data_IF_987887765158
#
_entry.id   IF_987887765158
#
_cell.length_a   1.000
_cell.length_b   1.000
_cell.length_c   1.000
_cell.angle_alpha   90.00
_cell.angle_beta   90.00
_cell.angle_gamma   90.00
#
_symmetry.space_group_name_H-M   'P 1'
#
loop_
_entity.id
_entity.type
_entity.pdbx_description
1 polymer ?
#
# COMPACT_ATOMS: atom_id res chain seq x y z
N UNK A 1 2.21 7.27 -10.48
CA UNK A 1 2.37 5.86 -9.85
C UNK A 1 2.45 5.26 -11.44
N UNK A 2 3.52 4.14 -11.14
CA UNK A 2 3.76 3.14 -12.45
C UNK A 2 3.48 1.76 -12.02
N UNK A 3 3.57 0.62 -13.19
CA UNK A 3 4.33 -0.54 -13.50
C UNK A 3 5.23 -1.44 -13.76
N UNK A 4 6.25 -1.78 -13.86
CA UNK A 4 7.35 -2.45 -14.55
C UNK A 4 6.90 -3.95 -14.64
N UNK A 5 7.62 -4.65 -15.83
CA UNK A 5 7.66 -5.62 -15.82
C UNK A 5 8.45 -6.61 -14.81
N UNK A 6 9.43 -6.46 -14.20
CA UNK A 6 10.63 -6.50 -13.03
C UNK A 6 11.34 -5.51 -12.44
N UNK A 7 11.63 -6.43 -11.16
CA UNK A 7 12.54 -5.40 -10.46
C UNK A 7 13.40 -6.40 -9.72
N UNK A 8 14.98 -5.90 -9.84
CA UNK A 8 15.54 -6.55 -9.65
C UNK A 8 16.17 -5.92 -8.70
N UNK A 9 17.00 -6.46 -7.42
CA UNK A 9 17.85 -6.22 -6.56
C UNK A 9 17.31 -4.40 -5.79
N UNK A 10 16.20 -4.65 -5.86
CA UNK A 10 15.45 -2.99 -5.08
C UNK A 10 15.89 -2.69 -3.79
N UNK A 11 16.41 -1.52 -3.28
CA UNK A 11 16.89 -1.72 -2.00
C UNK A 11 17.68 -2.63 -1.33
N UNK A 12 18.12 -3.30 -1.93
CA UNK A 12 19.23 -4.39 -1.55
C UNK A 12 20.43 -4.39 -0.86
N UNK A 13 20.96 -4.70 -0.11
CA UNK A 13 21.95 -4.00 0.97
C UNK A 13 23.16 -4.72 0.30
N UNK A 14 24.32 -3.76 -0.22
CA UNK A 14 25.51 -4.04 -0.68
C UNK A 14 25.23 -4.32 -2.35
N UNK A 15 24.37 -3.99 -2.69
CA UNK A 15 23.58 -4.39 -4.23
C UNK A 15 23.48 -3.24 -5.38
N UNK A 16 23.49 -2.40 -6.12
CA UNK A 16 22.57 -1.89 -7.21
C UNK A 16 21.57 -2.85 -7.71
N UNK A 17 20.80 -1.70 -7.81
CA UNK A 17 18.82 -2.15 -8.50
C UNK A 17 19.40 -2.39 -9.83
N UNK A 18 19.12 -3.50 -10.27
CA UNK A 18 19.14 -3.37 -11.95
C UNK A 18 17.49 -2.90 -12.92
N UNK A 19 17.71 -2.53 -13.85
CA UNK A 19 16.86 -2.13 -14.64
C UNK A 19 16.59 -2.81 -16.07
N UNK A 20 15.82 -3.88 -16.10
CA UNK A 20 15.79 -4.34 -17.72
C UNK A 20 14.81 -3.36 -18.26
N UNK A 21 14.75 -3.56 -19.59
CA UNK A 21 14.26 -2.71 -20.27
C UNK A 21 13.41 -3.71 -21.06
N UNK A 22 11.94 -2.94 -21.80
CA UNK A 22 11.21 -3.65 -22.93
C UNK A 22 12.27 -3.14 -24.07
N UNK A 23 12.45 -4.24 -25.06
CA UNK A 23 13.43 -3.57 -26.02
C UNK A 23 12.92 -3.85 -27.58
N UNK A 24 11.85 -4.57 -27.45
CA UNK A 24 11.07 -5.09 -28.32
C UNK A 24 9.36 -4.95 -28.39
N UNK A 25 8.63 -4.29 -29.13
CA UNK A 25 7.30 -4.26 -28.94
C UNK A 25 6.85 -5.19 -30.54
N UNK A 26 5.90 -5.86 -30.12
CA UNK A 26 4.71 -6.30 -31.21
C UNK A 26 3.43 -6.18 -31.21
N UNK A 27 2.51 -5.73 -31.80
CA UNK A 27 0.67 -5.34 -31.93
C UNK A 27 0.49 -6.19 -32.77
N UNK A 28 -0.49 -6.64 -32.08
CA UNK A 28 -1.72 -7.72 -32.59
C UNK A 28 -2.82 -5.93 -33.75
N UNK A 29 -2.62 -6.93 -34.57
CA UNK A 29 -4.02 -5.58 -35.55
C UNK A 29 -4.99 -6.07 -35.37
N UNK A 30 -6.11 -5.41 -34.69
CA UNK A 30 -7.34 -6.22 -34.51
C UNK A 30 -8.03 -6.41 -35.63
N UNK A 31 -8.82 -7.79 -35.15
CA UNK A 31 -9.29 -8.28 -36.85
C UNK A 31 -10.97 -7.73 -36.34
N UNK A 32 -11.20 -6.73 -37.24
CA UNK A 32 -12.78 -5.79 -37.25
C UNK A 32 -14.18 -6.51 -37.48
N UNK A 33 -14.21 -8.01 -37.34
CA UNK A 33 -15.24 -8.64 -36.91
C UNK A 33 -15.61 -9.65 -36.27
N UNK A 34 -14.64 -9.33 -34.66
CA UNK A 34 -14.58 -10.45 -33.24
C UNK A 34 -15.42 -9.73 -32.26
N UNK A 35 -16.83 -9.72 -32.09
CA UNK A 35 -17.79 -9.57 -30.91
C UNK A 35 -17.43 -9.84 -29.50
N UNK A 36 -15.56 -10.56 -30.00
CA UNK A 36 -15.98 -10.48 -28.39
C UNK A 36 -14.48 -10.31 -27.49
N UNK A 37 -13.62 -9.73 -28.36
CA UNK A 37 -12.56 -8.64 -28.20
C UNK A 37 -12.28 -7.10 -28.96
N UNK A 38 -13.55 -7.09 -29.69
CA UNK A 38 -13.31 -5.40 -30.55
C UNK A 38 -13.38 -4.47 -29.95
N UNK A 39 -12.50 -4.22 -28.54
CA UNK A 39 -12.21 -3.16 -27.48
C UNK A 39 -11.12 -3.68 -26.89
N UNK A 40 -10.23 -4.65 -27.26
CA UNK A 40 -8.83 -4.98 -26.63
C UNK A 40 -7.95 -4.65 -27.42
N UNK A 41 -6.76 -3.95 -26.89
CA UNK A 41 -5.58 -3.77 -27.77
C UNK A 41 -4.47 -4.73 -27.03
N UNK A 42 -4.21 -6.09 -27.66
CA UNK A 42 -2.78 -6.48 -27.72
C UNK A 42 -1.33 -6.61 -27.46
N UNK A 43 -0.27 -6.45 -27.03
CA UNK A 43 0.66 -6.09 -27.30
C UNK A 43 1.77 -7.45 -26.92
N UNK A 44 2.67 -7.88 -27.73
CA UNK A 44 3.42 -8.84 -26.84
C UNK A 44 5.48 -7.75 -26.61
N UNK A 45 6.01 -8.11 -25.44
CA UNK A 45 7.35 -7.35 -25.39
C UNK A 45 8.39 -8.00 -24.87
N UNK A 46 9.27 -7.82 -25.78
CA UNK A 46 10.90 -8.44 -24.99
C UNK A 46 11.41 -7.52 -24.50
N UNK A 47 11.65 -8.65 -22.71
CA UNK A 47 12.38 -7.68 -21.73
C UNK A 47 13.44 -8.44 -21.72
N UNK A 48 14.74 -7.07 -21.27
CA UNK A 48 16.32 -7.70 -21.38
C UNK A 48 16.82 -6.67 -20.37
N UNK A 49 17.79 -7.56 -20.15
CA UNK A 49 18.19 -7.19 -18.71
C UNK A 49 19.74 -7.95 -18.38
N UNK A 50 20.86 -7.68 -17.80
CA UNK A 50 21.89 -7.90 -17.72
C UNK A 50 21.50 -9.65 -16.92
N UNK A 51 20.47 -9.49 -16.38
CA UNK A 51 20.09 -10.62 -15.03
C UNK A 51 19.23 -11.52 -15.47
N UNK A 52 18.63 -11.03 -16.57
CA UNK A 52 17.22 -11.38 -16.70
C UNK A 52 16.73 -11.41 -17.78
N UNK A 53 16.23 -12.58 -19.19
CA UNK A 53 15.19 -11.73 -19.81
C UNK A 53 13.91 -12.75 -19.86
N UNK A 54 12.86 -11.93 -20.66
CA UNK A 54 11.63 -12.14 -20.40
C UNK A 54 10.62 -11.75 -21.37
N UNK A 55 9.62 -12.76 -21.69
CA UNK A 55 8.59 -12.23 -22.99
C UNK A 55 7.15 -11.99 -22.21
N UNK A 56 6.68 -11.30 -22.80
CA UNK A 56 5.46 -10.89 -22.09
C UNK A 56 4.00 -10.52 -23.18
N UNK A 57 2.70 -11.05 -22.64
CA UNK A 57 1.91 -10.37 -23.44
C UNK A 57 0.81 -9.52 -22.57
N UNK A 58 0.44 -8.73 -23.58
CA UNK A 58 -0.21 -7.43 -22.64
C UNK A 58 -1.72 -7.41 -23.19
N UNK A 59 -2.75 -7.98 -22.75
CA UNK A 59 -4.02 -7.77 -23.30
C UNK A 59 -4.96 -6.65 -22.79
N UNK A 60 -5.14 -5.72 -23.37
CA UNK A 60 -5.56 -4.17 -22.53
C UNK A 60 -6.56 -3.48 -22.85
N UNK A 61 -7.54 -3.35 -21.88
CA UNK A 61 -9.10 -3.01 -22.44
C UNK A 61 -9.16 -1.90 -21.50
N UNK A 62 -9.74 -1.06 -22.09
CA UNK A 62 -10.36 0.19 -21.35
C UNK A 62 -12.34 -0.22 -21.31
N UNK A 63 -12.48 0.71 -19.90
CA UNK A 63 -13.89 0.71 -19.39
C UNK A 63 -14.05 1.92 -18.80
N UNK A 64 -13.88 1.75 -17.51
CA UNK A 64 -14.32 2.34 -15.94
C UNK A 64 -13.14 3.15 -15.67
N UNK A 65 -12.22 2.18 -15.77
CA UNK A 65 -10.89 2.56 -15.76
C UNK A 65 -9.73 1.50 -17.05
N UNK A 66 -8.53 0.76 -16.99
CA UNK A 66 -8.09 0.07 -17.32
C UNK A 66 -7.94 -1.11 -16.97
N UNK A 67 -8.31 -2.36 -17.64
CA UNK A 67 -8.12 -3.63 -17.32
C UNK A 67 -6.67 -4.14 -18.10
N UNK A 68 -5.89 -4.85 -17.62
CA UNK A 68 -4.82 -5.08 -18.53
C UNK A 68 -4.75 -6.77 -17.42
N UNK A 69 -4.85 -7.92 -18.75
CA UNK A 69 -4.07 -9.15 -18.51
C UNK A 69 -3.13 -8.91 -19.04
N UNK A 70 -2.13 -9.63 -18.30
CA UNK A 70 -0.80 -9.80 -18.05
C UNK A 70 0.13 -11.72 -18.17
N UNK A 71 0.25 -12.11 -19.55
CA UNK A 71 1.15 -13.18 -19.14
C UNK A 71 2.77 -13.01 -19.49
N UNK A 72 3.42 -13.86 -18.62
CA UNK A 72 5.03 -13.72 -18.56
C UNK A 72 5.85 -14.72 -18.24
N UNK A 73 6.85 -15.04 -19.65
CA UNK A 73 7.25 -15.84 -18.91
C UNK A 73 9.23 -15.09 -18.69
N UNK A 74 10.06 -15.59 -17.46
CA UNK A 74 11.06 -14.59 -17.09
C UNK A 74 11.67 -15.69 -16.47
N UNK A 75 13.19 -15.35 -17.70
CA UNK A 75 14.46 -16.64 -17.47
C UNK A 75 15.37 -15.87 -16.48
N UNK A 76 16.04 -16.57 -15.92
CA UNK A 76 16.96 -15.92 -15.29
C UNK A 76 18.53 -16.15 -15.39
N UNK A 77 19.27 -15.59 -15.79
CA UNK A 77 20.83 -15.34 -16.46
C UNK A 77 22.08 -15.93 -15.43
N UNK A 78 21.51 -15.10 -13.98
CA UNK A 78 22.23 -14.68 -12.84
C UNK A 78 21.50 -14.93 -11.66
N UNK A 79 22.22 -15.08 -10.58
CA UNK A 79 21.48 -15.47 -8.93
C UNK A 79 21.08 -13.87 -9.19
N UNK A 80 19.71 -13.51 -8.36
CA UNK A 80 19.22 -12.42 -7.81
C UNK A 80 18.88 -12.43 -6.45
N UNK A 81 19.62 -11.43 -5.48
CA UNK A 81 19.62 -11.82 -4.29
C UNK A 81 17.70 -10.73 -4.37
N UNK A 82 16.96 -10.02 -4.46
CA UNK A 82 15.54 -9.52 -4.35
C UNK A 82 14.52 -9.51 -5.92
N UNK A 83 14.41 -10.69 -6.12
CA UNK A 83 13.34 -11.16 -7.25
C UNK A 83 12.29 -10.30 -7.19
N UNK A 84 11.65 -9.10 -7.35
CA UNK A 84 10.31 -8.52 -7.20
C UNK A 84 9.42 -9.04 -8.72
N UNK A 85 8.35 -9.25 -7.73
CA UNK A 85 7.38 -10.13 -9.15
C UNK A 85 6.45 -8.86 -9.04
N UNK A 86 6.19 -8.99 -10.77
CA UNK A 86 5.00 -7.53 -10.61
C UNK A 86 4.59 -6.37 -10.43
N UNK A 87 5.95 -5.61 -10.24
CA UNK A 87 6.34 -4.13 -8.91
C UNK A 87 5.48 -3.43 -9.62
N UNK A 88 4.90 -2.46 -8.45
CA UNK A 88 4.41 -1.21 -8.62
C UNK A 88 5.11 0.07 -7.84
N UNK A 89 5.33 0.87 -8.87
CA UNK A 89 6.18 1.90 -7.91
C UNK A 89 4.95 3.21 -8.14
N UNK A 90 5.08 3.84 -6.81
CA UNK A 90 4.77 4.96 -6.57
C UNK A 90 5.44 5.78 -5.89
N UNK A 91 4.67 7.02 -5.51
CA UNK A 91 5.16 7.98 -4.50
C UNK A 91 4.14 8.66 -3.74
N UNK A 92 4.79 8.80 -2.44
CA UNK A 92 4.19 9.41 -0.89
C UNK A 92 5.51 10.49 -0.61
N UNK A 93 5.11 11.97 -0.32
CA UNK A 93 6.13 12.72 -0.19
C UNK A 93 5.73 12.87 1.24
N UNK A 94 4.09 13.40 1.34
CA UNK A 94 3.66 13.44 3.06
C UNK A 94 2.22 13.18 3.05
N UNK A 95 1.37 12.15 3.88
CA UNK A 95 0.40 12.21 4.41
C UNK A 95 -0.17 12.70 4.97
N UNK A 96 -1.63 12.42 6.00
CA UNK A 96 -2.29 12.55 6.89
C UNK A 96 -1.32 12.32 8.05
N UNK A 97 -0.67 11.13 8.01
CA UNK A 97 0.12 11.11 9.47
C UNK A 97 1.41 11.44 9.59
N UNK A 98 1.96 12.37 8.50
CA UNK A 98 3.25 12.62 8.56
C UNK A 98 3.09 13.93 9.28
N UNK A 99 4.66 14.01 10.18
CA UNK A 99 4.38 15.67 11.18
C UNK A 99 5.65 15.93 11.33
N UNK A 100 6.27 16.86 10.07
CA UNK A 100 7.42 17.89 9.87
C UNK A 100 6.78 19.02 10.36
N UNK A 101 7.57 19.69 10.18
CA UNK A 101 7.13 21.49 10.24
C UNK A 101 5.99 21.45 8.62
N UNK A 102 5.72 22.81 8.77
CA UNK A 102 4.34 22.96 6.97
C UNK A 102 5.24 23.25 6.73
N UNK A 103 5.85 22.23 5.29
CA UNK A 103 7.35 22.65 4.49
C UNK A 103 6.94 22.61 3.30
N UNK A 104 5.02 22.58 2.97
CA UNK A 104 4.54 23.15 1.56
C UNK A 104 3.29 23.61 2.55
N UNK A 105 1.97 24.15 1.38
CA UNK A 105 0.83 24.63 1.74
C UNK A 105 0.00 23.70 1.52
N UNK A 106 0.14 22.72 0.72
CA UNK A 106 -0.60 21.36 0.99
C UNK A 106 -0.96 20.65 1.89
N UNK A 107 -1.75 20.21 2.06
CA UNK A 107 -2.14 18.98 3.21
C UNK A 107 -1.49 17.59 3.10
N UNK A 108 -1.24 17.66 2.03
CA UNK A 108 -1.31 15.62 1.57
C UNK A 108 -0.24 15.89 0.07
N UNK A 109 0.95 15.22 -0.31
CA UNK A 109 1.27 15.15 -1.76
C UNK A 109 1.41 13.52 -1.92
N UNK A 110 0.82 12.91 -2.48
CA UNK A 110 1.05 11.51 -2.93
C UNK A 110 0.20 11.51 -4.17
N UNK A 111 0.89 10.42 -4.53
CA UNK A 111 0.34 9.56 -6.19
C UNK A 111 -0.75 7.63 -5.16
N UNK A 112 -0.40 7.80 -4.19
CA UNK A 112 -1.12 6.51 -3.09
C UNK A 112 -0.78 6.75 -1.64
N UNK A 113 -1.71 6.47 -1.20
CA UNK A 113 -1.41 6.43 0.28
C UNK A 113 -1.75 5.43 0.72
N UNK A 114 -1.76 4.21 0.53
CA UNK A 114 -1.29 2.30 1.03
C UNK A 114 -0.83 1.62 0.06
N UNK A 115 -0.80 0.54 0.72
CA UNK A 115 -0.93 -0.50 0.47
C UNK A 115 -1.95 -1.29 0.82
N UNK A 116 -2.64 -1.81 -0.32
CA UNK A 116 -3.95 -3.01 0.18
C UNK A 116 -3.24 -4.27 0.03
N UNK A 117 -3.80 -5.23 0.62
CA UNK A 117 -3.41 -6.85 0.57
C UNK A 117 -4.37 -7.64 0.48
N UNK A 118 -4.89 -8.72 -0.27
CA UNK A 118 -5.90 -9.30 0.05
C UNK A 118 -5.18 -10.74 0.08
N UNK A 119 -4.85 -11.31 1.62
CA UNK A 119 -3.40 -12.08 1.64
C UNK A 119 -4.52 -13.88 1.42
N UNK A 120 -3.66 -14.98 0.95
CA UNK A 120 -4.08 -16.25 0.78
C UNK A 120 -5.24 -16.74 2.08
N UNK A 121 -4.70 -16.50 2.91
CA UNK A 121 -5.99 -17.03 4.18
C UNK A 121 -7.36 -15.90 4.54
N UNK A 122 -7.28 -15.00 3.19
CA UNK A 122 -8.51 -14.13 3.16
C UNK A 122 -8.87 -12.93 3.86
N UNK A 123 -7.70 -12.46 4.65
CA UNK A 123 -7.08 -11.14 5.88
C UNK A 123 -7.30 -9.89 4.57
N UNK A 124 -8.07 -9.18 4.42
CA UNK A 124 -8.09 -7.67 4.17
C UNK A 124 -6.75 -7.26 5.04
N UNK A 125 -6.25 -6.42 4.56
CA UNK A 125 -4.81 -5.65 4.91
C UNK A 125 -4.76 -4.22 4.27
N UNK A 126 -4.40 -3.14 4.99
CA UNK A 126 -4.58 -2.03 4.57
C UNK A 126 -3.09 -1.11 5.92
N UNK A 127 -2.10 -1.07 4.84
CA UNK A 127 -0.88 -0.18 4.96
C UNK A 127 -0.69 0.79 4.63
N UNK A 128 -1.05 2.09 5.44
CA UNK A 128 -0.51 3.55 5.03
C UNK A 128 1.19 3.72 4.31
N UNK A 129 0.65 4.16 3.60
CA UNK A 129 2.52 4.70 3.08
C UNK A 129 3.15 5.78 4.12
N UNK A 130 4.52 5.37 4.46
CA UNK A 130 4.71 6.13 5.08
C UNK A 130 6.65 7.19 3.97
N UNK A 131 7.11 8.20 4.36
CA UNK A 131 7.99 8.78 3.55
C UNK A 131 9.25 8.33 5.33
N UNK A 132 10.17 7.34 5.04
CA UNK A 132 10.57 6.92 6.11
C UNK A 132 11.63 8.03 6.35
N UNK A 133 12.57 8.28 7.38
CA UNK A 133 13.92 9.14 7.23
C UNK A 133 14.89 8.26 6.56
N UNK A 134 14.72 6.72 6.39
CA UNK A 134 15.43 5.41 6.20
C UNK A 134 14.79 4.57 4.98
N UNK A 135 15.67 4.22 4.06
CA UNK A 135 15.34 2.86 3.13
C UNK A 135 15.09 2.12 3.61
N UNK A 136 13.75 1.29 3.98
CA UNK A 136 13.26 0.35 4.67
C UNK A 136 12.16 -0.49 3.65
N UNK A 137 12.73 -1.36 4.19
CA UNK A 137 11.47 -2.90 3.30
C UNK A 137 11.03 -3.63 4.49
N UNK A 138 9.36 -3.52 3.80
CA UNK A 138 8.13 -4.40 4.64
C UNK A 138 7.80 -5.39 4.30
N UNK A 139 8.18 -6.70 4.91
CA UNK A 139 7.57 -8.19 4.22
C UNK A 139 6.55 -8.35 4.73
N UNK A 140 5.22 -8.53 4.07
CA UNK A 140 3.97 -9.21 4.32
C UNK A 140 4.35 -10.88 3.79
N UNK A 141 4.56 -11.87 4.45
CA UNK A 141 4.55 -13.55 3.98
C UNK A 141 3.57 -13.66 3.73
N UNK A 142 3.24 -14.70 2.96
CA UNK A 142 1.75 -15.43 2.39
C UNK A 142 1.98 -16.33 1.43
N UNK A 143 0.87 -17.27 1.12
CA UNK A 143 0.91 -18.47 0.39
C UNK A 143 0.11 -18.00 -0.67
N UNK A 144 0.53 -17.81 -1.94
CA UNK A 144 -0.46 -16.94 -2.98
C UNK A 144 -1.72 -16.17 -2.67
N UNK A 145 -1.26 -15.19 -2.72
CA UNK A 145 -2.40 -14.37 -2.37
C UNK A 145 -3.39 -13.63 -3.20
N UNK A 146 -4.55 -12.86 -2.74
CA UNK A 146 -5.65 -13.46 -3.92
C UNK A 146 -5.60 -11.58 -4.47
N UNK A 147 -4.92 -10.44 -3.98
CA UNK A 147 -4.38 -9.58 -4.83
C UNK A 147 -3.33 -8.47 -3.58
N UNK A 148 -2.47 -7.24 -4.59
CA UNK A 148 -2.40 -6.36 -3.78
C UNK A 148 -2.46 -5.21 -4.11
N UNK A 149 -1.95 -3.99 -3.93
CA UNK A 149 -2.02 -3.57 -5.14
C UNK A 149 -1.74 -1.56 -4.01
N UNK A 150 -0.80 -0.92 -4.54
CA UNK A 150 -0.74 0.95 -4.01
C UNK A 150 -2.26 1.21 -4.73
N UNK A 151 -2.90 2.02 -3.29
CA UNK A 151 -4.48 2.63 -3.83
C UNK A 151 -4.11 4.60 -3.41
N UNK A 152 -5.10 5.08 -3.64
CA UNK A 152 -5.30 6.08 -3.29
C UNK A 152 -6.71 6.49 -3.24
N UNK A 153 -6.93 5.93 -1.81
CA UNK A 153 -7.74 5.81 -1.39
C UNK A 153 -8.40 7.38 -0.74
N UNK A 154 -7.87 8.36 -0.76
CA UNK A 154 -8.10 9.38 0.02
C UNK A 154 -8.41 10.14 -1.79
N UNK A 155 -9.46 10.91 -2.13
CA UNK A 155 -10.41 11.71 -3.31
C UNK A 155 -10.40 12.63 -3.01
N UNK A 156 -10.31 13.30 -2.29
CA UNK A 156 -11.09 14.97 -1.51
C UNK A 156 -10.17 15.57 -1.96
N UNK A 157 -10.51 16.66 -3.16
CA UNK A 157 -9.64 17.57 -3.37
C UNK A 157 -9.07 18.35 -2.42
N UNK A 158 -9.65 18.56 -1.35
CA UNK A 158 -9.43 19.33 0.19
C UNK A 158 -7.85 19.38 0.63
N UNK A 159 -7.96 18.25 0.64
CA UNK A 159 -6.77 17.23 0.95
C UNK A 159 -5.53 17.46 0.04
N UNK A 160 -5.33 17.82 -1.08
CA UNK A 160 -4.31 18.51 -2.14
C UNK A 160 -4.50 19.27 -2.45
N UNK A 161 -5.46 20.17 -2.54
CA UNK A 161 -5.13 21.45 -2.96
C UNK A 161 -4.62 21.87 -4.24
N UNK A 162 -4.48 20.67 -5.07
CA UNK A 162 -3.58 21.00 -6.39
C UNK A 162 -3.85 20.71 -7.58
N UNK A 163 -3.40 21.81 -8.99
CA UNK A 163 -3.56 21.45 -10.19
C UNK A 163 -3.34 19.97 -10.91
N UNK A 164 -2.43 19.13 -10.23
CA UNK A 164 -1.61 18.27 -10.65
C UNK A 164 -3.07 17.11 -10.33
N UNK A 165 -3.91 17.18 -9.10
CA UNK A 165 -4.86 16.39 -9.22
C UNK A 165 -4.68 15.04 -8.79
N UNK A 166 -3.92 15.22 -7.65
CA UNK A 166 -3.79 13.80 -6.86
C UNK A 166 -4.70 12.85 -7.06
N UNK A 167 -5.75 13.92 -5.96
CA UNK A 167 -6.90 13.12 -5.67
C UNK A 167 -7.52 11.99 -7.03
N UNK A 168 -7.17 12.36 -8.26
CA UNK A 168 -7.61 11.48 -9.50
C UNK A 168 -6.93 10.14 -9.94
N UNK A 169 -5.92 10.51 -8.96
CA UNK A 169 -4.95 9.43 -9.67
C UNK A 169 -5.32 8.31 -9.54
N UNK A 170 -4.80 7.47 -10.77
CA UNK A 170 -5.77 5.69 -10.22
C UNK A 170 -5.02 5.43 -9.17
N UNK A 171 -5.74 3.90 -8.76
CA UNK A 171 -5.22 3.15 -8.05
C UNK A 171 -4.74 1.84 -8.70
N UNK A 172 -3.69 1.29 -8.57
CA UNK A 172 -3.30 -0.15 -8.98
C UNK A 172 -3.37 -1.24 -8.40
N UNK A 173 -4.26 -2.33 -8.43
CA UNK A 173 -4.37 -3.56 -8.21
C UNK A 173 -3.98 -4.54 -8.74
N UNK A 174 -2.51 -5.70 -8.20
CA UNK A 174 -2.55 -6.74 -8.15
C UNK A 174 -3.28 -7.59 -8.67
N UNK A 175 -4.16 -8.43 -9.52
CA UNK A 175 -5.17 -10.02 -9.42
C UNK A 175 -3.87 -11.25 -9.51
N UNK A 176 -3.58 -11.71 -9.19
CA UNK A 176 -2.89 -13.41 -9.00
C UNK A 176 -3.84 -14.32 -10.25
N UNK A 177 -3.77 -14.47 -11.14
CA UNK A 177 -4.84 -15.38 -12.10
C UNK A 177 -4.11 -17.40 -11.76
N UNK A 178 -3.30 -17.16 -11.12
CA UNK A 178 -2.53 -18.35 -10.67
C UNK A 178 -1.91 -18.49 -9.25
N UNK A 179 -2.46 -19.82 -8.65
CA UNK A 179 -1.02 -19.66 -7.44
C UNK A 179 0.35 -18.95 -7.51
N UNK A 180 0.45 -18.42 -6.75
CA UNK A 180 2.07 -17.82 -7.09
C UNK A 180 2.92 -18.81 -5.85
N UNK A 181 2.10 -19.89 -4.84
CA UNK A 181 2.97 -19.66 -3.76
C UNK A 181 3.54 -19.31 -2.76
N UNK A 182 4.67 -19.77 -1.85
CA UNK A 182 5.14 -19.50 -1.17
C UNK A 182 5.42 -18.03 -1.49
N UNK A 183 5.68 -17.18 -0.47
CA UNK A 183 6.42 -15.81 -0.82
C UNK A 183 6.08 -14.96 0.15
N UNK A 184 6.27 -13.48 -0.17
CA UNK A 184 5.96 -11.83 0.47
C UNK A 184 5.35 -11.30 -0.34
N UNK A 185 4.89 -10.20 -0.27
CA UNK A 185 4.23 -8.81 -0.88
C UNK A 185 5.58 -8.05 -0.28
N UNK A 186 5.93 -7.50 -0.77
CA UNK A 186 7.44 -6.36 -0.11
C UNK A 186 7.06 -5.33 -0.15
N UNK A 187 7.22 -4.27 0.44
CA UNK A 187 6.83 -2.57 0.38
C UNK A 187 8.19 -1.96 0.68
N UNK A 188 8.70 -1.17 0.19
CA UNK A 188 9.87 -0.51 0.03
C UNK A 188 9.49 0.96 -0.04
N UNK A 189 10.20 1.66 0.69
CA UNK A 189 9.76 2.19 1.52
C UNK A 189 11.51 3.49 0.82
N UNK A 190 11.80 4.59 0.12
CA UNK A 190 12.79 5.14 0.16
C UNK A 190 12.62 6.79 1.20
N UNK A 191 13.40 7.71 1.32
CA UNK A 191 13.26 8.48 1.64
C UNK A 191 13.18 9.63 0.31
N UNK A 192 12.89 10.81 0.46
CA UNK A 192 12.07 11.31 -0.55
C UNK A 192 12.10 13.31 0.04
N UNK A 193 12.27 14.05 -0.52
CA UNK A 193 12.64 15.48 0.16
C UNK A 193 11.11 16.22 -1.09
N UNK A 194 11.02 15.53 -2.22
CA UNK A 194 10.69 15.95 -3.34
C UNK A 194 9.15 14.90 -3.87
N UNK A 195 8.48 15.50 -4.98
CA UNK A 195 7.38 14.91 -5.66
C UNK A 195 7.44 14.18 -6.70
N UNK A 196 8.89 14.29 -7.73
CA UNK A 196 9.27 14.08 -8.67
C UNK A 196 10.02 12.90 -8.90
N UNK A 197 9.93 12.35 -7.59
CA UNK A 197 10.69 11.07 -7.22
C UNK A 197 9.93 9.85 -6.70
N UNK A 198 9.37 9.15 -7.76
CA UNK A 198 8.73 7.79 -7.17
C UNK A 198 9.93 7.09 -5.74
N UNK A 199 9.52 7.20 -4.80
CA UNK A 199 10.09 6.82 -3.80
C UNK A 199 9.11 5.33 -2.77
N UNK A 200 8.29 4.77 -3.40
CA UNK A 200 7.64 3.82 -3.31
C UNK A 200 7.25 2.55 -4.20
N UNK A 201 7.89 1.63 -3.59
CA UNK A 201 7.65 -0.04 -4.80
C UNK A 201 6.69 -1.19 -3.72
N UNK A 202 5.97 -1.62 -4.38
CA UNK A 202 5.64 -2.64 -3.98
C UNK A 202 5.24 -3.64 -4.93
N UNK A 203 5.68 -5.15 -4.51
CA UNK A 203 5.76 -6.66 -5.25
C UNK A 203 5.98 -7.61 -4.45
N UNK A 204 5.61 -8.44 -5.29
CA UNK A 204 5.57 -10.13 -5.34
C UNK A 204 6.97 -10.90 -5.13
N UNK A 205 7.42 -11.42 -3.75
CA UNK A 205 8.73 -11.84 -3.79
C UNK A 205 8.89 -13.41 -3.64
N UNK A 206 9.01 -14.01 -4.38
CA UNK A 206 8.84 -15.49 -4.16
C UNK A 206 9.66 -16.15 -2.91
N UNK A 207 9.41 -17.07 -2.44
CA UNK A 207 10.24 -17.76 -0.87
C UNK A 207 11.54 -18.31 -1.53
N UNK A 208 11.23 -19.15 -2.52
CA UNK A 208 12.66 -19.99 -3.30
C UNK A 208 13.47 -18.91 -3.56
N UNK A 209 15.00 -19.19 -3.74
CA UNK A 209 15.75 -18.55 -4.09
C UNK A 209 16.13 -18.14 -5.89
N UNK A 210 16.20 -16.99 -5.83
CA UNK A 210 16.22 -16.55 -7.78
C UNK A 210 17.85 -16.91 -8.00
N UNK A 211 17.59 -18.30 -8.54
CA UNK A 211 18.82 -18.38 -8.70
C UNK A 211 19.18 -19.13 -10.85
N UNK A 212 20.41 -18.63 -11.28
CA UNK A 212 20.68 -18.82 -12.77
C UNK A 212 20.04 -19.98 -13.52
N UNK A 213 19.09 -19.61 -14.68
CA UNK A 213 18.84 -20.84 -15.14
C UNK A 213 17.44 -21.06 -14.49
N UNK A 214 16.68 -19.96 -13.02
CA UNK A 214 15.14 -20.42 -13.04
C UNK A 214 14.70 -19.82 -14.06
N UNK A 215 13.60 -20.33 -14.46
CA UNK A 215 12.31 -19.60 -14.95
C UNK A 215 11.09 -19.40 -14.01
N UNK A 216 10.51 -18.29 -14.12
CA UNK A 216 9.42 -18.25 -14.06
C UNK A 216 7.30 -18.04 -15.04
N UNK A 217 6.85 -18.14 -14.96
CA UNK A 217 5.76 -18.07 -15.33
C UNK A 217 4.22 -17.65 -14.73
N UNK A 218 4.10 -16.50 -14.98
CA UNK A 218 2.78 -15.74 -14.48
C UNK A 218 2.36 -15.48 -15.57
N UNK A 219 0.41 -15.33 -14.59
CA UNK A 219 -0.59 -14.70 -15.03
C UNK A 219 -1.46 -13.95 -14.07
N UNK A 220 -1.19 -12.90 -14.14
CA UNK A 220 -1.92 -11.68 -13.46
C UNK A 220 -2.85 -10.31 -14.38
N UNK A 221 -3.69 -10.08 -13.23
CA UNK A 221 -4.42 -8.62 -14.02
C UNK A 221 -3.87 -7.78 -13.31
N UNK A 222 -3.41 -6.57 -14.23
CA UNK A 222 -3.85 -4.95 -13.60
C UNK A 222 -4.83 -4.26 -13.51
N UNK A 223 -5.07 -3.67 -12.74
CA UNK A 223 -6.90 -3.13 -12.69
C UNK A 223 -6.07 -1.53 -12.13
N UNK A 224 -6.77 -0.58 -13.42
CA UNK A 224 -6.00 0.85 -13.29
C UNK A 224 -7.79 1.34 -13.07
N UNK A 225 -7.74 1.15 -11.21
CA UNK A 225 -9.35 1.86 -11.18
C UNK A 225 -9.34 3.08 -9.84
N UNK A 226 -10.21 3.54 -9.87
CA UNK A 226 -10.34 4.64 -8.80
C UNK A 226 -10.77 3.96 -7.56
N UNK A 227 -11.06 2.51 -7.22
CA UNK A 227 -11.12 1.74 -6.03
C UNK A 227 -10.79 0.63 -6.10
N UNK A 228 -10.34 -0.03 -5.62
CA UNK A 228 -10.18 -1.60 -5.17
C UNK A 228 -10.84 -2.42 -6.22
N UNK A 229 -10.87 -3.72 -7.18
CA UNK A 229 -11.68 -4.39 -7.79
C UNK A 229 -12.45 -4.97 -7.14
N UNK A 230 -12.18 -5.77 -5.85
CA UNK A 230 -12.90 -6.61 -4.85
C UNK A 230 -12.71 -5.98 -3.64
N UNK A 231 -13.76 -4.56 -3.15
CA UNK A 231 -14.24 -4.38 -2.10
C UNK A 231 -14.47 -5.14 -0.97
N UNK A 232 -13.53 -4.85 0.51
CA UNK A 232 -13.89 -5.89 0.84
C UNK A 232 -15.59 -5.66 2.05
N UNK A 233 -15.57 -6.76 2.12
CA UNK A 233 -16.90 -6.49 3.18
C UNK A 233 -17.23 -5.84 4.58
N UNK A 234 -15.89 -5.77 4.72
CA UNK A 234 -15.18 -5.08 5.69
C UNK A 234 -15.65 -3.79 6.19
N UNK A 235 -15.47 -2.96 7.52
CA UNK A 235 -15.05 -1.54 7.17
C UNK A 235 -13.83 -1.34 6.78
N UNK A 236 -13.60 -0.19 5.99
CA UNK A 236 -12.33 0.01 5.82
C UNK A 236 -11.53 1.11 6.26
N UNK A 237 -10.34 0.99 6.28
CA UNK A 237 -9.55 2.31 7.17
C UNK A 237 -9.03 3.61 5.98
N UNK A 238 -9.69 4.75 6.15
CA UNK A 238 -9.87 5.89 5.38
C UNK A 238 -9.45 6.85 5.65
N UNK A 239 -8.74 7.21 7.54
CA UNK A 239 -7.67 8.26 7.84
C UNK A 239 -7.05 7.42 8.58
N UNK A 240 -5.46 7.77 8.59
CA UNK A 240 -4.25 7.37 9.74
C UNK A 240 -3.92 8.56 10.12
N UNK A 241 -4.19 9.54 11.38
CA UNK A 241 -3.83 10.52 12.34
C UNK A 241 -2.76 10.56 13.05
N UNK A 242 -1.92 11.41 13.13
CA UNK A 242 -0.68 11.39 14.04
C UNK A 242 -0.85 12.82 14.64
N UNK A 243 -0.73 12.48 16.21
CA UNK A 243 -0.60 13.85 17.33
C UNK A 243 0.11 13.70 18.65
N UNK A 244 0.53 14.51 18.80
CA UNK A 244 0.56 14.56 20.28
C UNK A 244 -0.20 13.63 21.74
N UNK A 245 0.61 12.60 22.52
CA UNK A 245 -0.19 12.20 23.14
C UNK A 245 -0.78 12.94 24.51
N UNK A 246 -1.76 12.14 25.41
CA UNK A 246 -1.97 12.67 26.28
C UNK A 246 -3.27 13.04 26.66
N UNK A 247 -3.90 13.86 27.53
CA UNK A 247 -5.77 14.24 27.93
C UNK A 247 -5.76 15.38 27.24
N UNK A 248 -6.48 16.00 26.68
CA UNK A 248 -6.35 17.26 26.50
C UNK A 248 -6.92 18.22 27.37
N UNK A 249 -6.30 19.33 27.64
CA UNK A 249 -6.56 20.45 29.01
C UNK A 249 -5.35 19.82 30.21
N UNK A 250 -4.13 19.14 30.24
CA UNK A 250 -3.88 18.48 30.73
C UNK A 250 -2.19 18.83 30.30
N UNK A 251 -0.87 18.79 31.06
CA UNK A 251 0.20 18.76 31.10
C UNK A 251 0.58 17.65 29.57
N UNK A 252 1.15 17.78 28.72
CA UNK A 252 1.37 16.73 27.30
C UNK A 252 2.81 15.91 28.32
N UNK A 253 2.32 14.85 28.13
CA UNK A 253 3.64 13.95 28.55
C UNK A 253 4.70 13.89 27.16
N UNK A 254 5.76 13.94 27.70
CA UNK A 254 6.90 13.66 26.32
C UNK A 254 6.87 12.65 25.52
N UNK A 255 7.14 12.31 24.48
CA UNK A 255 7.60 10.84 23.85
C UNK A 255 6.25 10.32 23.57
N UNK A 256 5.01 10.35 24.44
CA UNK A 256 3.87 9.87 23.83
C UNK A 256 3.91 10.32 22.66
N UNK A 257 2.29 9.85 21.63
CA UNK A 257 1.87 9.81 20.50
C UNK A 257 1.04 8.89 20.61
N UNK A 258 -0.54 10.35 19.74
CA UNK A 258 -1.76 10.06 19.54
C UNK A 258 -1.65 9.73 18.45
N UNK A 259 -2.70 8.06 18.36
CA UNK A 259 -3.22 8.07 16.82
C UNK A 259 -4.63 7.85 16.81
N UNK A 260 -5.17 8.56 15.85
CA UNK A 260 -6.43 8.33 15.43
C UNK A 260 -6.46 7.83 13.62
N UNK A 261 -7.15 6.42 14.07
CA UNK A 261 -7.71 5.44 12.89
C UNK A 261 -8.87 5.36 12.92
N UNK A 262 -9.78 5.82 11.07
CA UNK A 262 -10.98 6.10 10.93
C UNK A 262 -11.51 4.76 10.09
N UNK A 263 -11.95 4.03 10.51
CA UNK A 263 -12.96 3.25 9.78
C UNK A 263 -14.39 3.35 9.51
N UNK A 264 -14.89 3.26 7.62
CA UNK A 264 -15.97 3.29 7.21
C UNK A 264 -16.40 1.89 6.41
N UNK A 265 -17.69 1.66 6.98
CA UNK A 265 -18.18 0.68 6.13
C UNK A 265 -19.27 -0.04 6.61
N UNK A 266 -20.01 -0.96 6.03
CA UNK A 266 -21.36 -1.76 6.37
C UNK A 266 -21.48 -2.10 7.51
N UNK A 267 -20.66 -3.23 8.56
CA UNK A 267 -20.66 -4.06 9.50
C UNK A 267 -20.59 -2.82 10.87
N UNK A 268 -20.11 -1.28 10.64
CA UNK A 268 -20.21 -0.45 11.53
C UNK A 268 -21.31 0.67 11.33
N UNK A 269 -22.70 0.05 10.01
CA UNK A 269 -23.57 0.96 10.06
C UNK A 269 -24.40 0.22 10.93
N UNK A 270 -24.15 -1.00 11.04
CA UNK A 270 -25.35 -1.86 11.28
C UNK A 270 -25.08 -1.91 13.25
N UNK A 271 -24.17 -1.33 14.05
CA UNK A 271 -23.67 -1.44 15.35
C UNK A 271 -25.24 -0.70 15.91
N UNK A 272 -25.50 -1.68 16.83
CA UNK A 272 -27.17 -1.20 18.25
C UNK A 272 -26.36 0.22 18.57
N UNK A 273 -27.21 0.91 18.68
CA UNK A 273 -26.94 2.48 19.75
C UNK A 273 -26.44 2.26 21.16
N UNK A 274 -25.10 2.33 21.10
CA UNK A 274 -24.54 2.33 22.24
C UNK A 274 -23.81 1.55 22.31
N UNK A 275 -24.08 0.40 21.17
CA UNK A 275 -22.62 -0.76 21.14
C UNK A 275 -21.43 0.31 20.79
N UNK A 276 -20.28 -0.39 21.41
CA UNK A 276 -18.95 0.09 20.79
C UNK A 276 -17.78 -1.20 20.07
N UNK A 277 -17.24 -0.68 19.63
CA UNK A 277 -16.32 -1.84 18.74
C UNK A 277 -15.13 -1.86 19.67
N UNK A 278 -14.97 -3.20 19.73
CA UNK A 278 -13.41 -3.37 20.48
C UNK A 278 -12.19 -2.86 19.86
N UNK A 279 -11.42 -2.30 19.85
CA UNK A 279 -9.96 -1.68 19.21
C UNK A 279 -8.88 -2.75 19.96
N UNK A 280 -8.81 -3.72 18.89
CA UNK A 280 -7.77 -4.91 19.24
C UNK A 280 -6.62 -4.21 18.44
N UNK A 281 -5.47 -4.24 19.41
CA UNK A 281 -4.30 -3.69 19.51
C UNK A 281 -2.98 -4.20 19.57
N UNK A 282 -2.20 -4.52 18.89
CA UNK A 282 -0.66 -4.85 18.97
C UNK A 282 0.08 -3.90 18.60
N UNK A 283 1.33 -4.10 19.24
CA UNK A 283 2.52 -3.76 19.01
C UNK A 283 3.84 -4.71 19.08
N UNK A 284 4.99 -4.38 18.56
CA UNK A 284 6.15 -5.04 18.62
C UNK A 284 6.80 -4.39 19.89
N UNK A 285 6.78 -3.46 19.81
CA UNK A 285 7.08 -2.68 21.06
C UNK A 285 6.52 -1.29 22.01
N UNK A 286 6.43 -1.14 22.96
CA UNK A 286 5.89 0.05 24.17
C UNK A 286 4.98 -0.53 24.22
N UNK A 287 3.92 0.63 25.18
CA UNK A 287 2.44 0.57 25.69
C UNK A 287 1.78 0.85 25.13
N UNK A 288 0.40 0.84 24.95
CA UNK A 288 -0.63 1.47 25.00
C UNK A 288 -1.45 2.14 26.09
N UNK A 289 -2.13 3.59 25.73
CA UNK A 289 -2.93 4.09 27.21
C UNK A 289 -3.94 4.82 26.35
N UNK A 290 -4.61 5.39 27.19
CA UNK A 290 -6.04 6.02 26.13
C UNK A 290 -6.93 5.70 25.15
N UNK A 291 -6.74 3.92 25.10
CA UNK A 291 -7.78 2.71 24.30
C UNK A 291 -9.34 3.72 24.08
N UNK A 292 -9.59 4.00 23.19
CA UNK A 292 -11.42 3.71 22.85
C UNK A 292 -11.60 3.65 21.56
N UNK A 293 -12.84 3.57 21.13
CA UNK A 293 -13.50 3.84 20.12
C UNK A 293 -15.00 4.55 19.97
N UNK A 294 -15.13 5.36 18.97
CA UNK A 294 -16.17 6.14 19.14
C UNK A 294 -17.03 6.39 17.64
N UNK A 295 -18.00 6.62 17.81
CA UNK A 295 -18.41 7.02 16.12
C UNK A 295 -17.66 8.81 15.88
N UNK A 296 -17.26 8.86 14.65
CA UNK A 296 -17.29 10.15 14.50
C UNK A 296 -18.16 11.55 14.27
N UNK A 297 -18.77 12.10 15.39
CA UNK A 297 -19.40 13.54 15.46
C UNK A 297 -19.62 13.94 13.72
N UNK A 298 -19.82 13.33 12.86
CA UNK A 298 -19.68 14.08 11.21
C UNK A 298 -21.47 13.82 10.63
N UNK A 299 -21.74 13.16 11.46
CA UNK A 299 -23.43 12.68 11.18
C UNK A 299 -23.70 11.65 10.26
N UNK A 300 -22.29 10.90 9.69
CA UNK A 300 -21.72 9.87 8.49
C UNK A 300 -22.10 8.20 9.40
N UNK A 301 -23.07 7.39 9.04
CA UNK A 301 -23.43 6.23 9.76
C UNK A 301 -22.27 5.56 9.05
N UNK A 302 -21.61 4.29 10.31
CA UNK A 302 -20.70 3.54 9.56
C UNK A 302 -18.94 4.36 9.72
N UNK A 303 -19.24 5.57 10.03
CA UNK A 303 -17.59 6.44 10.39
C UNK A 303 -17.44 6.36 11.54
N UNK A 304 -16.66 5.32 12.11
CA UNK A 304 -16.06 5.12 13.15
C UNK A 304 -14.64 5.38 13.38
N UNK A 305 -13.53 6.34 14.42
CA UNK A 305 -12.42 5.87 15.06
C UNK A 305 -11.91 4.87 15.85
N UNK A 306 -10.75 4.67 16.08
CA UNK A 306 -10.31 4.34 17.13
C UNK A 306 -8.93 5.14 17.54
N UNK A 307 -9.09 5.72 18.79
CA UNK A 307 -7.89 6.30 19.55
C UNK A 307 -7.30 5.60 20.55
N UNK A 308 -5.88 5.89 20.76
CA UNK A 308 -5.31 5.25 21.43
C UNK A 308 -3.58 6.28 21.77
N UNK A 309 -2.90 5.97 23.01
CA UNK A 309 -1.86 6.73 22.81
C UNK A 309 -0.81 5.57 22.93
N UNK A 310 0.77 5.97 22.02
CA UNK A 310 1.58 4.82 21.95
C UNK A 310 2.70 5.81 22.87
N UNK A 311 3.19 4.64 23.78
CA UNK A 311 4.64 5.08 24.86
C UNK A 311 5.94 4.16 24.38
N UNK A 312 6.95 5.04 24.10
CA UNK A 312 8.14 4.22 23.12
C UNK A 312 9.04 4.53 23.43
N UNK A 313 10.28 4.06 23.79
CA UNK A 313 11.78 4.69 23.89
C UNK A 313 12.30 4.07 22.52
N UNK A 314 13.22 5.20 22.43
CA UNK A 314 14.26 4.70 21.25
C UNK A 314 13.41 5.43 20.09
N UNK A 315 14.38 5.04 19.04
CA UNK A 315 14.37 5.68 17.41
C UNK A 315 14.14 5.03 16.42
N UNK A 316 14.05 3.18 16.99
CA UNK A 316 13.43 2.21 16.11
C UNK A 316 12.65 2.31 15.59
N UNK A 317 12.16 1.43 14.29
CA UNK A 317 10.79 2.10 13.67
C UNK A 317 9.73 0.56 14.79
N UNK A 318 8.80 1.36 14.86
CA UNK A 318 7.42 0.25 15.94
C UNK A 318 6.68 0.10 14.80
N UNK A 319 6.21 -1.59 14.51
CA UNK A 319 4.88 -1.84 14.06
C UNK A 319 3.75 -2.25 14.86
N UNK A 320 2.86 -1.37 14.38
CA UNK A 320 1.45 -1.44 15.35
C UNK A 320 0.52 -2.31 14.26
N UNK A 321 -0.52 -2.65 14.70
CA UNK A 321 -1.45 -3.49 13.87
C UNK A 321 -2.84 -3.17 14.65
N UNK A 322 -3.76 -3.07 13.72
CA UNK A 322 -4.95 -2.38 14.60
C UNK A 322 -6.31 -2.83 13.83
N UNK A 323 -7.68 -3.59 14.08
CA UNK A 323 -8.63 -4.03 13.82
C UNK A 323 -9.86 -3.82 14.91
N UNK A 324 -10.77 -3.49 14.16
CA UNK A 324 -12.18 -3.28 15.39
C UNK A 324 -13.36 -4.68 14.93
N UNK A 325 -13.20 -5.17 16.31
CA UNK A 325 -14.03 -6.32 16.46
C UNK A 325 -15.64 -6.21 17.19
N UNK A 326 -16.30 -7.02 17.05
CA UNK A 326 -17.58 -7.42 18.04
C UNK A 326 -17.66 -8.70 17.75
N UNK A 327 -18.33 -9.25 19.39
CA UNK A 327 -18.71 -10.72 19.76
C UNK A 327 -17.16 -11.71 19.22
N UNK A 328 -16.29 -11.49 19.28
CA UNK A 328 -14.91 -12.10 18.18
C UNK A 328 -14.62 -12.32 16.64
N UNK A 329 -16.08 -11.25 16.25
CA UNK A 329 -16.33 -11.37 14.49
C UNK A 329 -15.08 -10.20 14.18
N UNK A 330 -13.94 -9.73 13.22
CA UNK A 330 -14.13 -8.45 12.57
C UNK A 330 -14.99 -7.55 12.10
N UNK A 331 -14.86 -6.26 12.42
CA UNK A 331 -15.73 -5.73 11.64
C UNK A 331 -15.05 -4.37 10.98
N UNK A 332 -13.47 -4.32 10.75
CA UNK A 332 -13.03 -3.69 9.89
C UNK A 332 -11.96 -4.65 9.37
N UNK A 333 -11.21 -4.26 8.36
CA UNK A 333 -9.84 -4.74 7.94
C UNK A 333 -9.16 -4.57 8.68
N UNK A 334 -7.55 -5.10 8.99
CA UNK A 334 -6.18 -5.51 9.44
C UNK A 334 -5.68 -3.92 9.34
N UNK A 335 -5.91 -2.84 10.05
CA UNK A 335 -4.52 -1.74 9.77
C UNK A 335 -3.00 -2.09 10.56
N UNK A 336 -1.88 -1.81 9.20
CA UNK A 336 -0.80 -2.02 9.63
C UNK A 336 0.45 -0.94 9.51
N UNK A 337 0.64 -0.24 10.43
CA UNK A 337 1.41 1.01 10.71
C UNK A 337 2.94 0.64 11.17
N UNK A 338 3.54 1.02 10.33
CA UNK A 338 4.98 1.21 10.94
C UNK A 338 5.17 2.88 11.65
N UNK A 339 5.44 3.01 12.88
CA UNK A 339 5.27 4.59 13.88
C UNK A 339 7.14 4.44 13.10
N UNK A 340 7.77 5.52 13.43
CA UNK A 340 8.70 5.94 13.17
C UNK A 340 9.31 6.75 14.29
N UNK A 341 9.27 6.74 15.53
CA UNK A 341 9.86 7.48 16.72
C UNK A 341 10.11 9.07 16.27
N UNK A 342 9.62 10.35 16.64
CA UNK A 342 10.79 10.99 16.39
C UNK A 342 10.51 12.26 17.46
N UNK A 343 10.82 13.14 17.92
CA UNK A 343 11.01 13.99 18.63
C UNK A 343 10.31 15.57 18.32
N UNK A 344 9.18 15.83 18.81
CA UNK A 344 8.62 16.62 18.78
C UNK A 344 9.37 18.30 19.65
N UNK A 345 9.35 19.02 18.60
CA UNK A 345 9.76 20.26 18.77
C UNK A 345 9.25 20.43 20.44
N UNK A 346 9.87 20.75 21.62
CA UNK A 346 9.25 21.57 23.06
C UNK A 346 9.07 22.94 22.86
N UNK A 347 7.77 22.86 22.73
CA UNK A 347 7.39 24.66 22.62
C UNK A 347 7.88 25.09 24.13
N UNK A 348 9.01 26.10 24.38
CA UNK A 348 9.53 26.10 25.00
C UNK A 348 8.67 26.76 26.23
N UNK A 349 9.40 26.27 27.31
CA UNK A 349 8.08 27.04 28.10
C UNK A 349 8.99 28.45 28.64
N UNK A 350 7.82 29.38 27.93
CA UNK A 350 7.38 30.56 28.75
C UNK A 350 6.21 31.01 29.01
#
# INVERSE_FOLDING_TARGET
MSARGIAIDVAEAGRPEEFPNFTHFYFETPTGNSSSNADAVTVYALLDGPSVAGAYRFVMQRGKGVLMDIDCALFLRKDVARLGLTPLTSMCWFAEASKGYAVDWRPEVHDSDGLAIWNGAGEHIWRPLNNPPRTTASSFGDDSPRGFGLLQRDRNFDHYQDGVHYERRPSLWVEPRDGWGAGAVQLIEIPTDDEIHDNIVAMWVPKAPAKAGSDFRLRYRLHWLADEPYPTPLARCIATRLGNGGQPGQPRPQGVRKFMVEFKGGPLEKLPAGTRPEAVLTSSRGTFSYVFTEPVPNGVAGHWRAQFDLTVDGKDPVDLRLFLRLDGKPLSETWLYQYHPFNSPTGSAA
#
